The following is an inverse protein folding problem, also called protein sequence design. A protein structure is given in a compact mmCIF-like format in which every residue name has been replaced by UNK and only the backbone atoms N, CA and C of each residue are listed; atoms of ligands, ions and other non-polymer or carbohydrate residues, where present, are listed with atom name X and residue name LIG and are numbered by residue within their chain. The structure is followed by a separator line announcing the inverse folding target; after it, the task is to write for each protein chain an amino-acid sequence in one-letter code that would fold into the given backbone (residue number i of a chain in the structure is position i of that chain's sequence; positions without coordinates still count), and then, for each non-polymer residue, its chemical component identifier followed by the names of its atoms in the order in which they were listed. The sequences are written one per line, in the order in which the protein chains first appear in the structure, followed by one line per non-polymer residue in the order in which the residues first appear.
data_IF_685833347925
#
_entry.id   IF_685833347925
#
_cell.length_a   1.000
_cell.length_b   1.000
_cell.length_c   1.000
_cell.angle_alpha   90.00
_cell.angle_beta   90.00
_cell.angle_gamma   90.00
#
_symmetry.space_group_name_H-M   'P 1'
#
loop_
_entity.id
_entity.type
_entity.pdbx_description
1 polymer ?
#
# COMPACT_ATOMS: atom_id res chain seq x y z
N UNK A 1 -12.34 13.81 -13.50
CA UNK A 1 -13.72 12.90 -13.16
C UNK A 1 -13.81 12.51 -11.34
N UNK A 2 -11.76 12.70 -10.68
CA UNK A 2 -11.84 12.37 -9.69
C UNK A 2 -12.31 13.21 -8.31
N UNK A 3 -12.08 15.04 -9.07
CA UNK A 3 -12.08 16.54 -8.69
C UNK A 3 -12.79 16.63 -7.26
N UNK A 4 -14.18 16.05 -7.26
CA UNK A 4 -15.18 15.97 -6.02
C UNK A 4 -14.77 14.56 -4.66
N UNK A 5 -13.71 13.74 -5.43
CA UNK A 5 -14.00 13.37 -4.68
C UNK A 5 -12.17 13.38 -3.85
N UNK A 6 -11.33 14.10 -4.70
CA UNK A 6 -10.47 14.82 -3.89
C UNK A 6 -10.69 15.68 -2.72
N UNK A 7 -11.09 16.49 -3.22
CA UNK A 7 -11.94 17.62 -2.67
C UNK A 7 -12.55 17.23 -0.40
N UNK A 8 -13.33 16.16 -1.25
CA UNK A 8 -14.01 15.31 0.03
C UNK A 8 -12.90 14.64 1.05
N UNK A 9 -11.77 14.25 0.36
CA UNK A 9 -10.42 13.58 1.03
C UNK A 9 -9.78 14.76 1.55
N UNK A 10 -9.29 15.94 0.90
CA UNK A 10 -8.50 16.79 2.09
C UNK A 10 -9.53 17.90 2.67
N UNK A 11 -10.96 17.30 2.70
CA UNK A 11 -11.82 18.32 3.45
C UNK A 11 -11.56 17.27 4.98
N UNK A 12 -11.79 16.03 4.69
CA UNK A 12 -12.07 14.70 5.59
C UNK A 12 -10.41 15.13 6.35
N UNK A 13 -9.22 14.74 5.66
CA UNK A 13 -7.73 15.35 6.11
C UNK A 13 -8.13 16.50 7.05
N UNK A 14 -8.30 17.41 6.70
CA UNK A 14 -8.55 18.62 7.54
C UNK A 14 -9.26 18.87 9.26
N UNK A 15 -10.48 18.24 8.70
CA UNK A 15 -11.24 17.51 10.23
C UNK A 15 -10.43 16.73 11.29
N UNK A 16 -9.73 15.41 10.37
CA UNK A 16 -9.34 15.01 10.91
C UNK A 16 -8.09 15.17 11.89
N UNK A 17 -7.02 16.23 11.34
CA UNK A 17 -6.31 16.96 12.11
C UNK A 17 -6.66 17.93 13.25
N UNK A 18 -8.17 18.13 12.88
CA UNK A 18 -8.11 19.20 13.74
C UNK A 18 -9.13 18.32 14.91
N UNK A 19 -9.76 17.28 15.04
CA UNK A 19 -10.29 16.46 15.87
C UNK A 19 -9.35 15.19 16.67
N UNK A 20 -8.10 15.08 16.24
CA UNK A 20 -6.99 14.19 16.64
C UNK A 20 -5.86 15.22 17.43
N UNK A 21 -6.08 15.92 17.94
CA UNK A 21 -5.33 16.95 18.07
C UNK A 21 -3.93 15.82 19.30
N UNK A 22 -4.54 15.09 20.10
CA UNK A 22 -3.64 14.27 20.87
C UNK A 22 -3.01 12.79 19.96
N UNK A 23 -3.26 12.86 18.90
CA UNK A 23 -2.80 11.83 18.11
C UNK A 23 -2.96 10.43 18.91
N UNK A 24 -4.32 10.11 19.12
CA UNK A 24 -4.96 8.90 19.85
C UNK A 24 -5.36 7.56 18.91
N UNK A 25 -5.32 7.70 17.34
CA UNK A 25 -5.65 7.00 16.24
C UNK A 25 -4.56 6.25 15.69
N UNK A 26 -4.92 5.03 15.63
CA UNK A 26 -3.42 4.12 15.20
C UNK A 26 -2.72 4.86 13.71
N UNK A 27 -1.39 5.15 13.98
CA UNK A 27 -0.08 5.91 13.10
C UNK A 27 -0.47 7.23 12.84
N UNK A 28 -1.40 7.58 14.22
CA UNK A 28 -1.61 8.91 13.79
C UNK A 28 -0.17 9.95 14.70
N UNK A 29 0.41 9.22 15.70
CA UNK A 29 1.40 9.64 16.17
C UNK A 29 2.75 9.66 15.48
N UNK A 30 2.90 8.54 14.14
CA UNK A 30 4.07 8.64 13.43
C UNK A 30 3.71 9.67 12.25
N UNK A 31 2.74 9.61 10.97
CA UNK A 31 2.76 10.52 10.40
C UNK A 31 2.24 11.87 10.38
N UNK A 32 1.12 12.47 11.93
CA UNK A 32 1.13 13.78 12.53
C UNK A 32 -0.29 14.35 11.67
N UNK A 33 -0.99 13.56 10.99
CA UNK A 33 -1.61 14.11 9.72
C UNK A 33 -0.96 15.16 8.72
N UNK A 34 0.59 14.78 8.55
CA UNK A 34 1.34 15.69 7.58
C UNK A 34 1.40 15.01 6.23
N UNK A 35 0.77 15.41 5.50
CA UNK A 35 1.22 15.02 3.84
C UNK A 35 2.58 15.85 3.10
N UNK A 36 3.19 14.97 2.33
CA UNK A 36 4.30 14.99 1.25
C UNK A 36 3.65 15.97 0.61
N UNK A 37 4.73 16.58 -0.30
CA UNK A 37 4.60 17.96 -1.03
C UNK A 37 3.92 16.90 -2.53
N UNK A 38 2.84 17.76 -3.16
CA UNK A 38 2.20 17.15 -4.00
C UNK A 38 3.37 17.22 -5.31
N UNK A 39 3.13 16.07 -6.22
CA UNK A 39 3.49 16.29 -7.67
C UNK A 39 3.19 17.16 -8.25
N UNK A 40 4.68 17.44 -9.49
CA UNK A 40 4.14 17.89 -10.78
C UNK A 40 3.98 17.07 -11.84
N UNK A 41 3.46 17.72 -12.58
CA UNK A 41 2.89 16.42 -13.73
C UNK A 41 4.20 15.89 -14.63
N UNK A 42 5.14 16.73 -14.57
CA UNK A 42 6.47 16.09 -14.54
C UNK A 42 7.53 15.21 -14.49
N UNK A 43 7.34 15.37 -12.72
CA UNK A 43 7.23 14.29 -11.90
C UNK A 43 6.60 12.99 -12.39
N UNK A 44 5.67 12.97 -11.96
CA UNK A 44 4.46 11.56 -12.32
C UNK A 44 5.11 11.22 -13.57
N UNK A 45 4.77 12.07 -14.93
CA UNK A 45 5.75 11.21 -16.23
C UNK A 45 7.05 11.09 -15.94
N UNK A 46 7.84 11.30 -15.63
CA UNK A 46 9.11 10.98 -14.81
C UNK A 46 9.35 9.62 -14.40
N UNK A 47 8.48 9.55 -13.45
CA UNK A 47 8.06 8.44 -12.48
C UNK A 47 8.02 7.02 -13.61
N UNK A 48 6.74 7.36 -14.45
CA UNK A 48 5.90 6.61 -15.12
C UNK A 48 7.49 5.73 -16.44
N UNK A 49 7.83 7.09 -16.59
CA UNK A 49 9.05 6.88 -17.76
C UNK A 49 10.11 6.01 -17.28
N UNK A 50 10.60 6.38 -16.17
CA UNK A 50 11.82 5.53 -15.02
C UNK A 50 11.08 3.98 -15.14
N UNK A 51 10.07 3.63 -14.57
CA UNK A 51 9.52 2.84 -14.20
C UNK A 51 9.14 1.80 -15.23
N UNK A 52 8.69 2.38 -16.27
CA UNK A 52 8.10 1.67 -17.58
C UNK A 52 6.88 1.50 -16.99
N UNK A 53 6.09 2.14 -16.45
CA UNK A 53 4.53 1.44 -16.14
C UNK A 53 3.60 3.12 -16.23
N UNK A 54 2.15 2.66 -16.00
CA UNK A 54 1.22 3.71 -16.03
C UNK A 54 0.50 4.00 -14.32
N UNK A 55 0.37 4.56 -13.69
CA UNK A 55 0.30 4.85 -12.87
C UNK A 55 -1.66 5.08 -13.03
N UNK A 56 -2.33 3.76 -12.41
CA UNK A 56 -4.10 4.71 -11.80
C UNK A 56 -3.81 6.01 -11.77
N UNK A 57 -4.80 6.35 -12.89
CA UNK A 57 -5.56 7.78 -13.23
C UNK A 57 -5.88 8.57 -11.81
N UNK A 58 -6.71 7.61 -10.74
CA UNK A 58 -6.90 8.13 -9.20
C UNK A 58 -5.97 8.53 -8.44
N UNK A 59 -4.66 7.45 -8.46
CA UNK A 59 -3.27 7.74 -8.10
C UNK A 59 -2.60 8.96 -7.79
N UNK A 60 -2.95 9.04 -9.92
CA UNK A 60 -2.20 10.58 -10.44
C UNK A 60 -3.03 11.75 -10.00
N UNK A 61 -4.20 11.52 -9.93
CA UNK A 61 -5.06 12.89 -9.11
C UNK A 61 -4.63 12.89 -7.70
N UNK A 62 -4.10 11.94 -6.58
CA UNK A 62 -3.67 11.93 -5.33
C UNK A 62 -2.25 12.61 -5.69
N UNK A 63 -1.91 12.56 -5.87
CA UNK A 63 -0.12 12.45 -6.07
C UNK A 63 -0.16 14.13 -6.30
N UNK A 64 -1.18 14.51 -7.56
CA UNK A 64 -1.22 15.73 -7.95
C UNK A 64 -1.88 17.17 -7.53
N UNK A 65 -2.62 16.37 -6.27
CA UNK A 65 -3.61 17.66 -5.97
C UNK A 65 -3.26 17.02 -3.95
N UNK A 66 -3.36 16.07 -3.42
CA UNK A 66 -3.12 15.83 -1.84
C UNK A 66 -1.66 15.85 -1.40
N UNK A 67 -0.71 14.56 -1.87
CA UNK A 67 0.30 14.69 -1.86
C UNK A 67 1.06 13.75 -2.03
N UNK A 68 2.23 13.64 -2.04
CA UNK A 68 2.94 12.36 -2.52
C UNK A 68 3.47 11.08 -1.55
N UNK A 69 2.73 11.67 -0.45
CA UNK A 69 3.14 10.42 0.83
C UNK A 69 2.30 10.96 1.62
N UNK A 70 2.80 10.60 3.12
CA UNK A 70 2.48 11.31 4.40
C UNK A 70 1.62 10.73 5.18
N UNK A 71 0.66 11.64 5.61
CA UNK A 71 -0.71 10.87 5.99
C UNK A 71 -1.44 9.88 5.21
N UNK A 72 -1.94 8.62 6.16
CA UNK A 72 -2.58 7.60 5.31
C UNK A 72 -2.52 6.55 6.85
N UNK A 73 -3.43 5.42 6.30
CA UNK A 73 -3.53 4.39 6.58
C UNK A 73 -2.65 3.58 7.26
N UNK A 74 -2.56 2.99 8.33
CA UNK A 74 -1.12 2.44 9.48
C UNK A 74 -0.18 3.52 9.36
N UNK A 75 0.72 2.86 9.21
CA UNK A 75 2.20 3.99 9.44
C UNK A 75 2.03 5.33 8.50
N UNK A 76 1.03 5.21 7.47
CA UNK A 76 0.99 6.67 6.48
C UNK A 76 1.31 6.08 5.45
N UNK A 77 1.58 6.69 4.12
CA UNK A 77 1.87 6.45 2.59
C UNK A 77 3.32 6.71 2.23
N UNK A 78 3.97 6.01 1.82
CA UNK A 78 4.96 5.98 1.16
C UNK A 78 5.13 6.45 -0.17
N UNK A 79 6.04 7.33 -0.40
CA UNK A 79 6.55 8.24 -1.64
C UNK A 79 6.39 7.01 -2.49
N UNK A 80 6.20 7.37 -3.84
CA UNK A 80 6.18 6.30 -5.08
C UNK A 80 7.78 6.03 -5.20
N UNK A 81 8.49 6.59 -5.40
CA UNK A 81 10.20 6.90 -5.24
C UNK A 81 10.68 5.68 -4.46
N UNK A 82 10.26 5.62 -3.14
CA UNK A 82 10.62 4.68 -2.20
C UNK A 82 9.52 3.56 -2.31
N UNK A 83 8.65 3.63 -2.80
CA UNK A 83 7.53 2.46 -2.83
C UNK A 83 7.86 0.99 -4.18
N UNK A 84 9.35 1.45 -4.67
CA UNK A 84 9.40 0.49 -5.38
C UNK A 84 10.33 -0.61 -4.83
N UNK A 85 10.61 -0.62 -3.75
CA UNK A 85 11.48 -1.39 -3.17
C UNK A 85 10.52 -2.72 -2.29
N UNK A 86 11.75 -3.98 -2.58
CA UNK A 86 10.77 -4.91 -1.32
C UNK A 86 10.71 -5.04 -0.05
N UNK A 87 11.55 -4.17 0.78
CA UNK A 87 11.50 -3.68 1.94
C UNK A 87 11.09 -2.10 2.13
N UNK A 88 10.73 -1.91 2.54
CA UNK A 88 9.97 -0.55 3.12
C UNK A 88 11.07 0.57 4.64
N UNK A 89 11.35 -0.46 5.16
CA UNK A 89 12.19 -0.52 6.74
C UNK A 89 13.63 -0.70 6.05
N UNK A 90 14.32 -1.55 5.15
CA UNK A 90 15.53 -1.44 4.90
C UNK A 90 15.87 -1.67 3.26
N UNK A 91 15.43 -0.66 2.48
CA UNK A 91 15.32 -0.38 1.38
C UNK A 91 17.13 -0.57 0.64
N UNK A 92 16.79 -1.72 0.18
CA UNK A 92 18.23 -2.70 -0.55
C UNK A 92 18.17 -3.50 -2.00
N UNK A 93 16.88 -3.70 -1.86
CA UNK A 93 16.59 -4.32 -3.06
C UNK A 93 15.26 -3.91 -3.83
N UNK A 94 14.78 -3.81 -4.49
CA UNK A 94 14.19 -3.12 -5.94
C UNK A 94 12.64 -4.37 -6.44
N UNK A 95 11.63 -4.08 -6.06
CA UNK A 95 10.74 -4.96 -6.56
C UNK A 95 10.75 -4.76 -8.14
N UNK A 96 9.83 -5.87 -8.68
CA UNK A 96 9.94 -5.40 -10.63
C UNK A 96 8.07 -5.03 -10.57
N UNK A 97 8.73 -3.69 -10.64
CA UNK A 97 6.91 -2.99 -10.61
C UNK A 97 6.62 -2.86 -12.18
N UNK A 98 7.58 -2.96 -12.77
CA UNK A 98 7.18 -2.92 -14.42
C UNK A 98 6.70 -4.83 -14.58
N UNK A 99 7.03 -5.48 -14.17
CA UNK A 99 6.68 -6.83 -14.44
C UNK A 99 4.95 -6.83 -14.50
N UNK A 100 4.60 -8.04 -14.71
CA UNK A 100 3.13 -8.48 -14.60
C UNK A 100 2.43 -9.02 -13.48
N UNK A 101 1.94 -8.28 -12.69
CA UNK A 101 1.13 -9.06 -11.20
C UNK A 101 0.31 -10.08 -11.90
N UNK A 102 0.86 -11.31 -11.11
CA UNK A 102 0.14 -12.57 -11.74
C UNK A 102 -1.35 -13.08 -11.25
N UNK A 103 -1.64 -12.01 -9.99
CA UNK A 103 -3.00 -12.45 -9.23
C UNK A 103 -4.35 -11.84 -9.80
N UNK A 104 -5.26 -12.80 -9.44
CA UNK A 104 -6.78 -12.28 -9.50
C UNK A 104 -7.26 -12.38 -8.52
N UNK A 105 -6.92 -13.83 -8.03
CA UNK A 105 -7.32 -14.26 -5.98
C UNK A 105 -5.78 -14.62 -5.83
N UNK A 106 -6.58 -14.57 -3.93
CA UNK A 106 -5.70 -14.75 -3.37
C UNK A 106 -4.60 -15.82 -3.48
N UNK A 107 -3.27 -15.21 -3.47
CA UNK A 107 -2.23 -16.91 -3.64
C UNK A 107 -1.23 -16.57 -2.42
N UNK A 108 -1.12 -18.48 -1.72
CA UNK A 108 -0.38 -18.59 -1.22
C UNK A 108 0.44 -19.82 -0.84
N UNK A 109 1.50 -19.89 -0.91
CA UNK A 109 2.04 -21.33 -1.20
C UNK A 109 2.68 -21.93 0.07
N UNK A 110 1.84 -23.31 0.46
CA UNK A 110 2.45 -24.40 1.40
C UNK A 110 3.65 -24.79 1.61
N UNK A 111 4.30 -23.57 2.25
CA UNK A 111 5.66 -23.98 2.98
C UNK A 111 5.46 -25.50 3.64
N UNK A 112 6.69 -26.43 3.65
CA UNK A 112 6.67 -27.80 4.50
C UNK A 112 7.36 -26.98 5.48
N UNK A 113 6.77 -27.42 6.59
CA UNK A 113 7.39 -26.84 8.18
C UNK A 113 7.85 -27.89 9.44
N UNK A 114 8.57 -28.85 8.10
CA UNK A 114 8.89 -30.06 9.02
C UNK A 114 10.04 -30.63 8.54
N UNK A 115 11.05 -29.32 9.16
CA UNK A 115 12.32 -29.24 9.40
C UNK A 115 12.94 -30.83 9.21
N UNK A 116 12.49 -31.61 9.87
CA UNK A 116 13.07 -32.88 9.80
C UNK A 116 13.28 -33.82 8.23
N UNK A 117 12.11 -33.39 7.57
CA UNK A 117 11.96 -33.68 6.07
C UNK A 117 12.36 -32.86 5.21
N UNK A 118 12.90 -31.95 5.30
CA UNK A 118 13.89 -31.11 4.07
C UNK A 118 15.05 -31.27 4.98
N UNK A 119 16.26 -31.14 3.57
CA UNK A 119 17.61 -30.29 3.54
C UNK A 119 17.65 -29.11 3.63
N UNK A 120 18.73 -28.73 4.31
CA UNK A 120 18.80 -27.03 4.14
C UNK A 120 18.93 -26.40 2.90
N UNK A 121 18.89 -27.08 1.95
CA UNK A 121 19.10 -26.59 0.28
C UNK A 121 17.58 -26.61 0.03
N UNK A 122 16.83 -27.39 0.43
CA UNK A 122 15.35 -27.42 0.05
C UNK A 122 14.92 -26.25 0.16
N UNK A 123 15.22 -26.25 1.90
CA UNK A 123 14.52 -25.12 2.64
C UNK A 123 14.95 -23.68 2.02
N UNK A 124 16.16 -23.20 1.34
CA UNK A 124 16.55 -21.82 0.91
C UNK A 124 16.48 -21.76 -0.57
N UNK A 125 15.75 -22.91 -1.18
CA UNK A 125 14.84 -22.96 -2.23
C UNK A 125 13.44 -22.83 -2.02
N UNK A 126 12.84 -23.27 -1.40
CA UNK A 126 11.66 -22.49 -0.81
C UNK A 126 11.22 -21.34 -0.63
N UNK A 127 12.34 -20.66 -0.02
CA UNK A 127 12.47 -19.27 0.64
C UNK A 127 12.44 -18.31 -0.57
N UNK A 128 13.79 -18.79 -1.40
CA UNK A 128 14.16 -17.54 -2.96
C UNK A 128 12.89 -18.16 -3.53
N UNK A 129 12.22 -19.00 -3.66
CA UNK A 129 10.75 -19.21 -4.40
C UNK A 129 9.95 -18.39 -3.89
N UNK A 130 9.23 -18.14 -2.70
CA UNK A 130 8.29 -17.82 -1.77
C UNK A 130 8.30 -16.03 -1.80
N UNK A 131 9.64 -15.54 -1.56
CA UNK A 131 10.51 -14.50 -1.64
C UNK A 131 10.43 -13.60 -3.05
N UNK A 132 10.66 -14.09 -4.31
CA UNK A 132 10.56 -13.90 -5.39
C UNK A 132 10.06 -12.73 -5.69
N UNK A 133 10.84 -11.71 -6.65
CA UNK A 133 10.10 -10.73 -7.12
C UNK A 133 8.96 -11.01 -7.73
N UNK A 134 9.27 -12.14 -8.57
CA UNK A 134 8.24 -12.89 -9.38
C UNK A 134 6.50 -12.70 -9.05
N UNK A 135 6.86 -13.04 -7.44
CA UNK A 135 5.49 -12.92 -6.77
C UNK A 135 4.88 -11.64 -6.84
N UNK A 136 5.89 -10.79 -6.70
CA UNK A 136 5.31 -9.35 -6.02
C UNK A 136 4.81 -8.67 -7.55
N UNK A 137 5.17 -8.88 -8.36
CA UNK A 137 5.83 -8.12 -9.84
C UNK A 137 4.47 -6.84 -10.13
N UNK A 138 4.61 -5.68 -10.40
CA UNK A 138 3.40 -5.18 -10.72
C UNK A 138 3.00 -4.31 -9.49
N UNK A 139 3.55 -4.95 -8.37
CA UNK A 139 3.03 -4.06 -6.96
C UNK A 139 4.37 -3.06 -7.15
N UNK A 140 3.36 -1.70 -6.06
CA UNK A 140 4.13 -0.40 -5.83
C UNK A 140 3.67 -0.56 -4.37
N UNK A 141 4.41 -0.55 -3.87
CA UNK A 141 4.06 -0.28 -2.15
C UNK A 141 4.00 1.34 -1.76
N UNK A 142 2.45 1.68 -1.36
CA UNK A 142 1.81 2.83 -0.80
C UNK A 142 1.63 2.65 0.82
N UNK A 143 1.81 1.55 1.29
CA UNK A 143 1.78 1.80 3.18
C UNK A 143 2.49 0.89 4.00
N UNK A 144 3.30 0.86 5.14
CA UNK A 144 3.47 0.15 5.83
C UNK A 144 2.74 -0.30 6.57
N UNK A 145 2.48 -1.57 6.60
CA UNK A 145 1.22 -2.14 7.85
C UNK A 145 1.71 -2.55 9.03
N UNK A 146 2.97 -2.87 9.28
CA UNK A 146 4.11 -3.48 10.07
C UNK A 146 4.55 -4.60 10.26
N UNK A 147 5.25 -5.32 10.92
CA UNK A 147 5.35 -6.98 10.39
C UNK A 147 5.95 -7.36 9.38
N UNK A 148 6.66 -6.32 8.65
CA UNK A 148 6.72 -6.82 6.81
C UNK A 148 5.71 -6.88 6.26
N UNK A 149 4.58 -6.72 6.73
CA UNK A 149 3.65 -6.38 5.65
C UNK A 149 3.89 -5.00 4.94
N UNK A 150 3.07 -5.17 3.34
CA UNK A 150 3.41 -3.96 2.77
C UNK A 150 1.82 -3.92 2.25
N UNK A 151 1.77 -2.80 2.13
CA UNK A 151 0.07 -2.36 1.18
C UNK A 151 0.30 -1.99 -0.06
N UNK A 152 -0.07 -2.62 -0.66
CA UNK A 152 0.52 -1.99 -2.17
C UNK A 152 -0.56 -1.78 -3.13
N UNK A 153 -0.31 -1.01 -4.53
CA UNK A 153 -0.88 -0.50 -5.73
C UNK A 153 -0.85 -1.50 -6.67
N UNK A 154 -1.43 -2.39 -7.60
CA UNK A 154 -1.30 -3.06 -8.61
C UNK A 154 -1.06 -2.05 -9.48
N UNK A 155 -0.01 -1.83 -10.59
CA UNK A 155 0.37 -0.63 -11.47
C UNK A 155 0.25 -1.73 -12.67
N UNK A 156 0.84 -2.73 -12.50
CA UNK A 156 0.46 -3.62 -13.99
C UNK A 156 0.26 -4.78 -13.51
N UNK A 157 -0.61 -5.48 -14.74
CA UNK A 157 -1.38 -6.77 -14.90
C UNK A 157 -2.89 -7.00 -14.55
N UNK A 158 -3.57 -8.16 -14.56
CA UNK A 158 -5.35 -7.20 -14.30
C UNK A 158 -5.82 -6.92 -13.38
N UNK A 159 -5.47 -7.00 -12.12
CA UNK A 159 -5.71 -6.39 -11.17
C UNK A 159 -5.00 -5.38 -10.90
N UNK A 160 -5.23 -4.73 -11.88
CA UNK A 160 -4.55 -3.42 -12.47
C UNK A 160 -5.39 -2.33 -10.95
N UNK A 161 -4.46 -1.33 -10.35
CA UNK A 161 -5.26 0.03 -9.71
C UNK A 161 -6.05 -0.64 -8.37
N UNK A 162 -5.91 -2.41 -8.48
CA UNK A 162 -6.47 -2.63 -6.75
C UNK A 162 -5.47 -2.56 -5.97
N UNK A 163 -6.24 -2.57 -4.82
CA UNK A 163 -5.46 -2.45 -3.57
C UNK A 163 -5.03 -4.19 -2.86
N UNK A 164 -3.90 -4.70 -2.82
CA UNK A 164 -3.03 -5.51 -2.52
C UNK A 164 -2.01 -5.73 -1.56
N UNK A 165 -1.95 -6.71 -0.43
CA UNK A 165 -1.46 -6.79 0.80
C UNK A 165 -0.35 -8.01 0.39
N UNK A 166 0.74 -7.84 0.77
CA UNK A 166 1.85 -8.75 0.82
C UNK A 166 2.21 -8.93 1.74
N UNK A 167 1.68 -10.07 2.78
CA UNK A 167 1.51 -11.00 3.80
C UNK A 167 2.89 -12.33 3.34
N UNK A 168 3.78 -12.01 3.41
CA UNK A 168 4.88 -13.02 3.22
C UNK A 168 5.40 -13.62 3.93
N UNK A 169 5.89 -12.17 4.66
CA UNK A 169 6.40 -12.56 6.11
C UNK A 169 5.88 -12.81 7.33
N UNK A 170 4.48 -13.36 7.52
CA UNK A 170 3.89 -13.93 8.06
C UNK A 170 3.11 -14.94 7.15
N UNK A 171 3.71 -15.35 6.13
CA UNK A 171 3.04 -16.68 5.57
C UNK A 171 1.82 -16.78 5.17
N UNK A 172 0.79 -15.19 5.19
CA UNK A 172 -0.37 -15.45 4.63
C UNK A 172 -0.37 -15.45 3.04
N UNK A 173 1.04 -14.88 2.19
CA UNK A 173 0.97 -14.58 1.07
C UNK A 173 0.77 -13.50 0.52
N UNK A 174 0.07 -13.19 -0.65
CA UNK A 174 -0.57 -11.96 -1.28
C UNK A 174 -1.44 -11.81 -1.46
N UNK A 175 -2.40 -11.32 -1.29
CA UNK A 175 -3.87 -11.09 -0.98
C UNK A 175 -4.95 -10.01 -0.98
N UNK A 176 -5.99 -9.70 -1.62
CA UNK A 176 -6.65 -8.98 -1.99
C UNK A 176 -6.60 -7.76 -0.62
N UNK A 177 -6.70 -6.30 -0.67
CA UNK A 177 -6.82 -5.81 0.54
C UNK A 177 -8.59 -5.87 1.04
N UNK A 178 -8.45 -6.54 2.55
CA UNK A 178 -9.92 -6.88 2.72
C UNK A 178 -10.09 -6.15 4.15
N UNK A 179 -8.88 -5.38 4.47
CA UNK A 179 -8.67 -4.39 6.14
C UNK A 179 -10.21 -3.50 5.84
N UNK A 180 -10.82 -3.24 7.24
CA UNK A 180 -11.83 -2.21 7.30
C UNK A 180 -13.62 -3.16 6.96
N UNK A 181 -12.87 -4.44 7.31
CA UNK A 181 -14.04 -4.96 6.51
C UNK A 181 -15.09 -5.12 5.26
N UNK A 182 -13.57 -5.37 4.29
CA UNK A 182 -14.14 -4.34 2.96
C UNK A 182 -14.54 -5.95 1.99
N UNK A 183 -15.72 -6.06 1.60
CA UNK A 183 -15.89 -7.55 0.56
C UNK A 183 -15.49 -7.09 -0.79
N UNK A 184 -15.26 -5.44 -1.18
CA UNK A 184 -15.08 -5.38 -2.49
C UNK A 184 -13.52 -5.67 -2.66
N UNK A 185 -13.22 -5.37 -4.12
CA UNK A 185 -11.75 -5.25 -4.40
C UNK A 185 -11.46 -3.70 -4.46
N UNK A 186 -10.99 -3.17 -3.83
CA UNK A 186 -10.50 -1.07 -3.29
C UNK A 186 -9.94 -0.69 -4.90
N UNK A 187 -10.22 0.58 -4.77
CA UNK A 187 -9.20 1.25 -5.56
C UNK A 187 -8.53 2.18 -4.88
N UNK A 188 -7.77 2.77 -5.01
CA UNK A 188 -6.37 3.78 -3.89
C UNK A 188 -7.28 4.46 -3.07
N UNK A 189 -8.15 5.63 -4.10
CA UNK A 189 -9.12 6.51 -4.24
C UNK A 189 -10.28 6.05 -2.67
N UNK A 190 -11.13 4.66 -2.88
CA UNK A 190 -12.14 4.42 -1.99
C UNK A 190 -11.26 4.04 -1.20
N UNK A 191 -10.32 3.24 -0.96
CA UNK A 191 -9.13 2.65 -0.10
C UNK A 191 -8.91 3.86 0.68
N UNK A 192 -8.41 4.92 0.47
CA UNK A 192 -8.02 6.37 1.30
C UNK A 192 -9.05 6.88 1.83
N UNK A 193 -10.14 7.09 1.05
CA UNK A 193 -11.75 7.22 1.77
C UNK A 193 -12.07 6.56 2.64
N UNK A 194 -12.14 5.48 2.53
CA UNK A 194 -12.77 4.42 3.83
C UNK A 194 -12.09 4.23 4.95
N UNK A 195 -10.64 4.77 5.05
CA UNK A 195 -9.65 5.04 5.94
C UNK A 195 -10.10 6.27 6.50
N UNK A 196 -10.37 7.70 6.16
CA UNK A 196 -10.61 8.67 6.55
C UNK A 196 -11.99 8.62 7.10
N UNK A 197 -12.96 7.75 6.84
CA UNK A 197 -14.20 7.83 7.00
C UNK A 197 -14.29 7.02 8.48
N UNK A 198 -13.72 6.01 8.67
CA UNK A 198 -13.55 5.17 9.66
C UNK A 198 -12.65 5.43 10.70
N UNK A 199 -11.77 6.36 10.16
CA UNK A 199 -10.99 7.42 11.69
C UNK A 199 -11.93 8.24 12.27
N UNK A 200 -12.47 9.07 11.68
CA UNK A 200 -13.74 9.89 11.90
C UNK A 200 -14.93 8.97 12.84
N UNK A 201 -15.33 8.15 12.48
CA UNK A 201 -15.81 7.30 12.85
C UNK A 201 -15.55 6.66 14.41
N UNK A 202 -14.49 6.38 14.58
CA UNK A 202 -13.73 5.69 15.76
C UNK A 202 -13.12 7.00 16.69
N UNK A 203 -12.80 8.17 16.15
CA UNK A 203 -12.66 9.38 17.40
C UNK A 203 -14.33 9.53 17.70
N UNK A 204 -15.62 9.32 17.00
CA UNK A 204 -16.49 9.97 17.66
C UNK A 204 -17.10 8.92 18.68
N UNK A 205 -16.36 7.59 18.45
CA UNK A 205 -17.43 6.52 19.60
C UNK A 205 -16.01 6.61 20.71
N UNK A 206 -14.73 7.12 20.60
CA UNK A 206 -13.74 7.30 21.93
C UNK A 206 -14.35 8.44 22.95
N UNK A 207 -15.34 9.91 22.31
CA UNK A 207 -15.82 10.60 22.72
C UNK A 207 -17.11 10.82 23.38
N UNK A 208 -17.65 9.62 23.23
CA UNK A 208 -18.77 8.90 23.71
C UNK A 208 -18.77 8.30 25.27
#
# INVERSE_FOLDING_TARGET
MYTQQIERIQSKLHQLREADSEFSLFGSQTHKYQMAPVWSTEEVARFEEAWKIKLPEEYKAFLLHVGSGGAGPYYGLVRPDDGVYIDLDYPSELNNVSGEFPYTEAWNFERSWDEDSLGEEDWAEQERFYFSTDKSAGLLAISNFGCGITINLVVNGQSYGEIWVDDRSNDNGIYPDHYFENEKRLTFLDWYETWLDRSMEELEEEEM
#
